data_IF_626374010826
#
_entry.id   IF_626374010826
#
_cell.length_a   1.000
_cell.length_b   1.000
_cell.length_c   1.000
_cell.angle_alpha   90.00
_cell.angle_beta   90.00
_cell.angle_gamma   90.00
#
_symmetry.space_group_name_H-M   'P 1'
#
loop_
_entity.id
_entity.type
_entity.pdbx_description
1 polymer ?
#
# COMPACT_ATOMS: atom_id res chain seq x y z
N UNK A 1 63.81 31.20 5.56
CA UNK A 1 62.61 31.97 5.25
C UNK A 1 61.98 30.84 4.40
N UNK A 2 62.30 30.04 3.19
CA UNK A 2 61.74 29.48 2.45
C UNK A 2 60.89 28.45 2.67
N UNK A 3 61.54 27.63 4.17
CA UNK A 3 60.97 26.24 4.91
C UNK A 3 59.07 27.19 5.90
N UNK A 4 59.57 28.27 6.40
CA UNK A 4 57.91 28.48 7.00
C UNK A 4 57.13 28.65 5.26
N UNK A 5 57.87 29.56 4.72
CA UNK A 5 56.44 29.84 3.50
C UNK A 5 55.52 28.24 3.18
N UNK A 6 56.51 27.08 2.82
CA UNK A 6 56.38 25.68 2.93
C UNK A 6 55.23 25.19 3.76
N UNK A 7 55.42 24.99 4.56
CA UNK A 7 54.72 24.85 5.77
C UNK A 7 53.28 25.62 5.91
N UNK A 8 53.40 26.79 5.40
CA UNK A 8 51.85 27.26 5.94
C UNK A 8 51.62 27.48 4.40
N UNK A 9 52.21 27.16 3.37
CA UNK A 9 51.36 26.67 2.01
C UNK A 9 50.55 25.17 2.37
N UNK A 10 51.43 24.27 2.73
CA UNK A 10 50.76 22.91 3.14
C UNK A 10 49.95 22.99 4.52
N UNK A 11 49.66 23.96 5.29
CA UNK A 11 48.56 24.27 6.30
C UNK A 11 47.28 24.82 5.57
N UNK A 12 47.70 25.50 4.51
CA UNK A 12 46.74 26.44 4.09
C UNK A 12 45.99 25.50 3.09
N UNK A 13 46.73 24.35 2.59
CA UNK A 13 45.68 23.69 1.60
C UNK A 13 45.25 22.60 2.46
N UNK A 14 45.95 22.10 3.27
CA UNK A 14 45.74 20.91 4.35
C UNK A 14 43.70 21.53 4.85
N UNK A 15 43.82 22.68 5.38
CA UNK A 15 43.07 23.72 6.14
C UNK A 15 41.63 23.89 4.36
N UNK A 16 42.21 24.31 3.52
CA UNK A 16 41.24 24.38 2.38
C UNK A 16 40.63 22.68 2.11
N UNK A 17 40.84 21.92 1.83
CA UNK A 17 40.48 20.46 1.74
C UNK A 17 39.89 20.45 2.58
N UNK A 18 40.10 19.91 3.73
CA UNK A 18 39.15 20.31 4.98
C UNK A 18 37.99 20.74 5.07
N UNK A 19 37.78 22.07 4.65
CA UNK A 19 36.80 22.25 4.04
C UNK A 19 35.73 22.66 3.26
N UNK A 20 36.34 21.96 1.51
CA UNK A 20 36.12 21.50 0.72
C UNK A 20 35.06 19.76 1.37
N UNK A 21 35.91 19.27 1.74
CA UNK A 21 35.47 17.99 2.30
C UNK A 21 34.00 18.26 4.08
N UNK A 22 33.92 19.29 4.54
CA UNK A 22 33.20 19.65 5.41
C UNK A 22 31.83 20.05 4.54
N UNK A 23 31.86 20.70 3.43
CA UNK A 23 31.38 20.92 2.99
C UNK A 23 30.60 20.26 1.78
N UNK A 24 31.30 19.20 1.07
CA UNK A 24 31.03 18.29 0.66
C UNK A 24 29.96 17.29 1.41
N UNK A 25 30.59 17.25 2.80
CA UNK A 25 29.90 16.44 4.00
C UNK A 25 28.57 16.72 4.52
N UNK A 26 28.14 18.01 4.68
CA UNK A 26 27.26 19.24 4.84
C UNK A 26 26.13 19.02 3.53
N UNK A 27 26.51 18.76 2.27
CA UNK A 27 25.77 18.84 0.91
C UNK A 27 25.01 17.25 1.08
N UNK A 28 25.77 16.34 1.57
CA UNK A 28 25.24 14.93 1.60
C UNK A 28 24.38 14.52 2.86
N UNK A 29 24.17 15.54 3.76
CA UNK A 29 23.53 15.17 4.92
C UNK A 29 22.22 15.66 4.50
N UNK A 30 20.90 14.71 4.81
CA UNK A 30 19.82 14.81 4.51
C UNK A 30 19.10 15.74 5.11
N UNK A 31 18.00 16.49 4.85
CA UNK A 31 17.70 17.60 5.71
C UNK A 31 16.81 17.15 6.82
N UNK A 32 16.67 17.24 7.75
CA UNK A 32 16.24 16.70 8.97
C UNK A 32 14.59 17.68 9.26
N UNK A 33 13.65 16.83 9.66
CA UNK A 33 12.08 17.40 10.13
C UNK A 33 11.77 17.11 10.90
N UNK A 34 11.20 18.04 11.29
CA UNK A 34 10.42 17.64 12.92
C UNK A 34 9.09 17.07 12.48
N UNK A 35 8.38 16.53 13.04
CA UNK A 35 6.77 16.37 12.26
C UNK A 35 5.81 17.57 12.70
N UNK A 36 6.06 18.69 13.61
CA UNK A 36 5.03 19.91 12.97
C UNK A 36 5.77 20.07 12.01
N UNK A 37 6.98 20.76 11.79
CA UNK A 37 7.23 21.04 9.88
C UNK A 37 6.87 20.22 9.23
N UNK A 38 6.64 19.06 9.07
CA UNK A 38 6.06 18.35 8.13
C UNK A 38 5.03 18.61 7.83
N UNK A 39 4.23 18.93 8.74
CA UNK A 39 2.71 18.74 8.76
C UNK A 39 1.93 20.03 8.13
N UNK A 40 2.96 21.07 7.42
CA UNK A 40 2.91 21.93 6.92
C UNK A 40 2.48 22.02 5.42
N UNK A 41 3.35 20.64 4.76
CA UNK A 41 3.37 20.56 3.61
C UNK A 41 2.23 19.02 3.53
N UNK A 42 1.24 19.58 3.56
CA UNK A 42 0.29 18.82 3.17
C UNK A 42 -0.53 18.88 1.98
N UNK A 43 -0.33 20.39 0.92
CA UNK A 43 -0.67 20.22 -0.20
C UNK A 43 -2.04 20.94 0.14
N UNK A 44 -2.36 21.45 1.11
CA UNK A 44 -3.65 22.82 0.96
C UNK A 44 -2.62 24.17 0.32
N UNK A 45 -1.70 24.23 0.47
CA UNK A 45 -0.75 25.51 0.22
C UNK A 45 -0.21 25.29 -1.25
N UNK A 46 -0.55 25.45 -2.56
CA UNK A 46 -0.20 25.28 -3.67
C UNK A 46 1.05 25.75 -4.09
N UNK A 47 1.44 26.90 -3.19
CA UNK A 47 2.91 27.14 -2.81
C UNK A 47 3.90 25.98 -2.52
N UNK A 48 3.71 25.27 -1.80
CA UNK A 48 4.49 24.48 -1.09
C UNK A 48 4.22 23.24 -1.70
N UNK A 49 5.85 22.48 -2.08
CA UNK A 49 5.55 21.18 -2.54
C UNK A 49 4.61 20.13 -1.27
N UNK A 50 4.15 18.74 -1.68
CA UNK A 50 3.62 17.97 -1.09
C UNK A 50 4.62 16.85 -0.21
N UNK A 51 4.73 16.87 0.68
CA UNK A 51 5.34 15.86 1.34
C UNK A 51 4.85 14.41 2.15
N UNK A 52 5.38 13.75 2.26
CA UNK A 52 4.89 12.24 2.98
C UNK A 52 6.05 11.54 3.35
N UNK A 53 6.01 11.12 4.63
CA UNK A 53 6.94 10.66 5.41
C UNK A 53 6.61 9.28 5.19
N UNK A 54 7.76 7.83 5.18
CA UNK A 54 7.46 6.43 5.20
C UNK A 54 8.52 6.05 6.55
N UNK A 55 8.21 5.09 7.41
CA UNK A 55 9.19 5.19 8.86
C UNK A 55 10.52 6.06 8.98
N UNK A 56 9.87 7.44 8.72
CA UNK A 56 10.95 8.33 9.42
C UNK A 56 11.83 8.86 7.83
N UNK A 57 11.26 8.26 6.79
CA UNK A 57 11.91 8.88 5.45
C UNK A 57 11.30 9.61 5.16
N UNK A 58 11.27 10.83 4.43
CA UNK A 58 10.63 12.19 3.61
C UNK A 58 10.38 11.89 2.13
N UNK A 59 9.47 12.23 1.70
CA UNK A 59 9.57 11.99 0.25
C UNK A 59 8.55 13.15 -0.50
N UNK A 60 9.13 14.25 -1.58
CA UNK A 60 8.16 14.49 -1.95
C UNK A 60 7.29 14.05 -3.25
N UNK A 61 6.01 13.87 -2.98
CA UNK A 61 4.51 13.43 -3.74
C UNK A 61 4.22 14.52 -4.51
N UNK A 62 4.57 15.90 -4.69
CA UNK A 62 4.09 16.90 -5.78
C UNK A 62 3.25 16.39 -7.12
N UNK A 63 4.52 15.35 -7.81
CA UNK A 63 4.01 14.58 -8.65
C UNK A 63 3.07 13.59 -9.02
N UNK A 64 2.49 13.51 -7.58
CA UNK A 64 1.26 13.22 -7.24
C UNK A 64 0.15 14.06 -7.12
N UNK A 65 0.02 14.83 -7.53
CA UNK A 65 -0.62 16.28 -6.71
C UNK A 65 -2.18 15.47 -6.86
N UNK A 66 -2.73 14.82 -7.80
CA UNK A 66 -4.12 14.42 -8.65
C UNK A 66 -4.48 13.21 -6.78
N UNK A 67 -3.74 12.34 -6.26
CA UNK A 67 -3.65 11.42 -5.31
C UNK A 67 -3.51 12.36 -3.98
N UNK A 68 -2.31 13.02 -3.67
CA UNK A 68 -2.00 13.65 -2.34
C UNK A 68 -2.59 14.83 -1.84
N UNK A 69 -2.80 15.61 -2.92
CA UNK A 69 -3.35 17.16 -3.00
C UNK A 69 -4.96 16.79 -2.40
N UNK A 70 -5.18 18.29 -1.79
CA UNK A 70 -6.99 18.52 -1.83
C UNK A 70 -7.99 17.48 -2.61
N UNK A 71 -8.57 17.06 -2.06
CA UNK A 71 -9.81 16.13 -2.90
C UNK A 71 -9.22 14.75 -3.22
N UNK A 72 -8.01 13.98 -3.10
CA UNK A 72 -7.27 13.15 -3.51
C UNK A 72 -7.40 11.88 -2.56
N UNK A 73 -7.79 10.63 -3.08
CA UNK A 73 -7.83 9.38 -1.88
C UNK A 73 -6.91 9.38 -0.90
N UNK A 74 -5.87 10.00 -1.50
CA UNK A 74 -4.50 9.83 -0.20
C UNK A 74 -3.85 10.75 0.32
N UNK A 75 -5.09 12.06 0.13
CA UNK A 75 -5.05 13.49 0.86
C UNK A 75 -4.19 13.17 2.29
N UNK A 76 -5.13 12.00 3.05
CA UNK A 76 -5.05 12.32 4.51
C UNK A 76 -3.19 11.41 5.12
N UNK A 77 -2.93 11.61 3.76
CA UNK A 77 -1.29 11.15 3.87
C UNK A 77 -0.43 12.30 3.94
N UNK A 78 -0.77 13.47 3.27
CA UNK A 78 0.29 14.35 3.16
C UNK A 78 0.39 15.23 4.45
N UNK A 79 1.92 15.87 4.44
CA UNK A 79 1.82 16.35 5.88
C UNK A 79 2.57 15.15 6.74
N UNK A 80 2.52 14.05 6.70
CA UNK A 80 1.66 13.04 7.91
C UNK A 80 3.57 12.18 7.81
N UNK A 81 3.89 11.54 8.88
CA UNK A 81 4.51 10.69 8.93
C UNK A 81 3.75 9.16 8.60
N UNK A 82 3.51 8.57 7.71
CA UNK A 82 2.85 7.37 7.14
C UNK A 82 2.78 6.56 8.86
N UNK A 83 1.41 6.87 9.31
CA UNK A 83 0.64 6.02 10.01
C UNK A 83 0.36 4.86 9.26
N UNK A 84 0.29 3.73 9.26
CA UNK A 84 -0.61 2.52 9.52
C UNK A 84 -1.60 3.27 10.62
N UNK A 85 -2.56 3.87 10.20
CA UNK A 85 -3.99 3.04 10.57
C UNK A 85 -3.88 1.94 10.00
N UNK A 86 -3.83 0.95 10.88
CA UNK A 86 -3.67 -0.20 11.23
C UNK A 86 -5.61 -0.73 11.33
N UNK A 87 -5.78 -0.94 9.93
CA UNK A 87 -7.04 -0.61 9.39
C UNK A 87 -7.71 -0.64 10.18
N UNK A 88 -8.73 0.60 10.77
CA UNK A 88 -9.53 0.97 11.69
C UNK A 88 -11.08 0.55 10.83
N UNK A 89 -10.86 0.16 9.81
CA UNK A 89 -11.94 -0.23 8.65
C UNK A 89 -12.17 -1.68 9.10
N UNK A 90 -11.37 -2.40 9.85
CA UNK A 90 -12.36 -3.53 10.72
C UNK A 90 -13.66 -2.29 11.69
N UNK A 91 -14.91 -2.87 11.04
CA UNK A 91 -15.62 -2.91 11.94
C UNK A 91 -15.09 -3.16 13.33
N UNK A 92 -15.13 -2.20 14.45
CA UNK A 92 -15.66 -2.59 15.29
C UNK A 92 -17.35 -3.41 15.60
N UNK A 93 -17.31 -4.87 15.65
CA UNK A 93 -18.33 -5.40 15.89
C UNK A 93 -18.98 -5.48 16.88
N UNK A 94 -20.00 -4.31 17.50
CA UNK A 94 -20.04 -4.14 18.78
C UNK A 94 -21.39 -4.91 18.33
N UNK A 95 -21.96 -5.86 19.43
CA UNK A 95 -22.55 -6.99 19.76
C UNK A 95 -24.47 -6.86 19.43
N UNK A 96 -24.48 -5.79 18.49
CA UNK A 96 -25.37 -5.42 18.02
C UNK A 96 -25.33 -5.06 16.43
N UNK A 97 -24.31 -5.46 15.50
CA UNK A 97 -24.26 -5.87 14.12
C UNK A 97 -24.59 -4.12 13.48
N UNK A 98 -24.47 -3.17 13.90
CA UNK A 98 -24.13 -1.96 13.06
C UNK A 98 -23.02 -1.49 12.94
N UNK A 99 -22.28 -1.61 11.49
CA UNK A 99 -20.90 -0.93 11.29
C UNK A 99 -21.47 0.09 11.28
N UNK A 100 -19.99 0.81 12.26
CA UNK A 100 -20.17 2.46 11.35
C UNK A 100 -18.45 2.59 11.31
N UNK A 101 -17.97 3.58 9.74
CA UNK A 101 -16.78 3.60 9.59
C UNK A 101 -17.11 5.38 10.43
N UNK A 102 -16.12 5.32 11.57
CA UNK A 102 -15.43 6.51 11.75
C UNK A 102 -13.87 6.42 11.91
N UNK A 103 -13.61 7.96 11.29
CA UNK A 103 -12.38 8.20 10.50
C UNK A 103 -11.74 8.79 11.71
N UNK A 104 -10.73 8.02 12.50
CA UNK A 104 -9.76 8.47 13.81
C UNK A 104 -9.45 10.14 13.43
N UNK A 105 -9.95 11.43 13.91
CA UNK A 105 -9.57 12.42 13.93
C UNK A 105 -7.65 12.54 13.93
N UNK A 106 -7.04 13.37 13.49
CA UNK A 106 -5.65 13.61 13.23
C UNK A 106 -4.51 13.22 14.57
N UNK A 107 -5.40 13.22 15.62
CA UNK A 107 -4.85 13.25 16.87
C UNK A 107 -5.02 11.94 17.53
N UNK A 108 -5.57 11.07 17.20
CA UNK A 108 -4.94 9.87 17.20
C UNK A 108 -4.18 8.58 17.07
N UNK A 109 -2.98 9.20 16.20
CA UNK A 109 -2.70 8.66 14.87
C UNK A 109 -1.37 8.21 15.13
N UNK A 110 -0.97 7.12 16.03
CA UNK A 110 0.40 6.91 16.55
C UNK A 110 1.63 5.62 15.27
N UNK A 111 2.71 6.49 15.25
CA UNK A 111 3.60 6.01 14.25
C UNK A 111 4.20 4.77 14.88
N UNK A 112 3.44 4.10 15.85
CA UNK A 112 4.07 2.88 16.12
C UNK A 112 3.97 1.73 15.35
N UNK A 113 4.64 0.81 15.07
CA UNK A 113 4.38 -0.69 14.02
C UNK A 113 4.03 -2.05 15.72
N UNK A 114 4.37 -1.70 17.13
CA UNK A 114 3.52 -2.48 17.99
C UNK A 114 2.41 -3.47 17.34
N UNK A 115 2.64 -4.78 17.36
CA UNK A 115 1.29 -5.64 17.41
C UNK A 115 1.18 -5.93 15.98
N UNK A 116 1.85 -5.27 14.85
CA UNK A 116 1.73 -5.85 13.63
C UNK A 116 2.72 -7.32 13.59
N UNK A 117 2.50 -7.82 12.44
CA UNK A 117 2.91 -9.40 12.17
C UNK A 117 4.04 -8.91 11.24
N UNK A 118 4.74 -10.04 11.19
CA UNK A 118 6.24 -9.44 10.43
C UNK A 118 6.40 -9.43 8.78
N UNK A 119 5.22 -10.19 8.37
CA UNK A 119 4.59 -9.73 6.81
C UNK A 119 3.67 -8.45 6.65
N UNK A 120 3.56 -7.84 8.07
CA UNK A 120 2.67 -6.45 7.54
C UNK A 120 3.67 -5.43 7.84
N UNK A 121 4.37 -6.23 8.55
CA UNK A 121 5.60 -4.74 8.35
C UNK A 121 6.74 -4.68 7.20
N UNK A 122 6.92 -6.17 6.61
CA UNK A 122 7.89 -6.36 5.10
C UNK A 122 6.69 -5.58 4.43
N UNK A 123 5.56 -5.22 4.42
CA UNK A 123 4.60 -4.47 3.59
C UNK A 123 4.98 -2.90 2.92
N UNK A 124 5.48 -2.31 4.83
CA UNK A 124 5.64 -1.34 4.99
C UNK A 124 6.88 -0.74 4.75
N UNK A 125 8.08 -1.45 5.20
CA UNK A 125 9.17 -1.47 4.28
C UNK A 125 9.06 -1.66 2.93
N UNK A 126 8.66 -2.24 1.89
CA UNK A 126 8.24 -2.58 1.07
C UNK A 126 7.91 -0.75 0.19
N UNK A 127 6.60 -0.60 0.86
CA UNK A 127 6.49 0.50 0.14
C UNK A 127 7.56 1.69 0.55
N UNK A 128 8.26 1.91 1.72
CA UNK A 128 9.62 2.89 1.58
C UNK A 128 10.17 2.63 0.63
N UNK A 129 10.72 1.38 -0.23
CA UNK A 129 11.53 1.19 -1.10
C UNK A 129 11.02 1.56 -2.10
N UNK A 130 9.47 1.09 -2.85
CA UNK A 130 8.74 1.75 -3.78
C UNK A 130 8.38 3.43 -3.59
N UNK A 131 8.58 4.25 -2.35
CA UNK A 131 8.96 5.42 -2.42
C UNK A 131 9.98 6.12 -2.73
N UNK A 132 11.51 5.35 -2.38
CA UNK A 132 12.82 5.49 -2.65
C UNK A 132 13.10 5.65 -4.45
N UNK A 133 12.09 4.36 -5.08
CA UNK A 133 12.36 4.71 -6.73
C UNK A 133 11.58 5.69 -7.37
N UNK A 134 10.33 6.05 -6.65
CA UNK A 134 9.38 6.19 -7.63
C UNK A 134 9.32 8.14 -7.47
N UNK A 135 9.69 8.26 -5.96
CA UNK A 135 10.04 9.84 -5.23
C UNK A 135 10.89 10.59 -5.28
N UNK A 136 11.08 11.75 -4.95
CA UNK A 136 12.18 12.36 -4.72
C UNK A 136 12.91 12.26 -2.96
N UNK A 137 13.20 11.70 -2.64
CA UNK A 137 13.45 11.94 -1.18
C UNK A 137 14.51 13.15 -0.68
N UNK A 138 13.16 13.87 -0.05
CA UNK A 138 13.41 14.98 0.70
C UNK A 138 13.99 14.97 2.29
N UNK A 139 14.00 14.00 2.99
CA UNK A 139 15.14 14.14 4.12
C UNK A 139 15.07 12.87 4.88
N UNK A 140 14.53 13.10 6.19
CA UNK A 140 14.07 12.37 7.52
C UNK A 140 13.56 12.96 8.63
N UNK A 141 12.39 12.29 9.54
CA UNK A 141 11.90 12.83 10.64
C UNK A 141 12.89 12.88 11.62
N UNK A 142 13.04 13.67 12.64
CA UNK A 142 13.75 13.14 13.69
C UNK A 142 12.23 12.95 14.83
N UNK A 143 13.43 11.66 15.40
CA UNK A 143 12.29 10.70 16.30
C UNK A 143 12.54 9.73 16.68
N UNK A 144 11.01 8.50 16.42
CA UNK A 144 11.30 7.31 16.34
C UNK A 144 12.13 6.44 15.54
N UNK A 145 12.24 6.73 14.50
CA UNK A 145 13.11 5.71 13.65
C UNK A 145 14.51 6.59 13.16
N UNK A 146 14.64 8.14 13.15
CA UNK A 146 16.08 8.50 13.28
C UNK A 146 16.07 9.36 14.63
N UNK A 147 17.78 9.22 14.53
CA UNK A 147 17.87 10.51 16.12
C UNK A 147 18.20 12.06 15.55
N UNK A 148 18.41 12.91 16.31
CA UNK A 148 18.76 14.30 16.11
C UNK A 148 20.08 14.56 14.86
N UNK A 149 20.58 13.38 14.73
CA UNK A 149 22.11 13.37 13.55
C UNK A 149 21.18 12.64 12.61
N UNK A 150 20.05 12.04 12.43
CA UNK A 150 19.54 11.80 11.23
C UNK A 150 20.40 10.03 11.36
N UNK A 151 20.87 9.53 11.90
CA UNK A 151 21.28 7.99 12.14
C UNK A 151 19.67 7.12 12.57
N UNK A 152 20.09 5.78 12.17
CA UNK A 152 19.02 5.09 12.49
C UNK A 152 18.88 4.92 13.60
N UNK A 153 17.92 4.56 13.98
CA UNK A 153 17.55 4.31 15.64
C UNK A 153 17.67 2.85 16.15
N UNK A 154 17.51 2.54 17.39
CA UNK A 154 17.23 0.68 17.52
C UNK A 154 16.45 0.23 17.36
N UNK A 155 15.25 1.29 17.05
CA UNK A 155 13.82 0.67 16.91
C UNK A 155 14.05 0.82 15.25
N UNK A 156 14.12 1.56 13.84
CA UNK A 156 14.48 1.31 12.68
C UNK A 156 14.54 -0.03 12.55
N UNK A 157 15.95 -0.24 13.10
CA UNK A 157 16.67 -1.29 12.60
C UNK A 157 15.91 -2.77 13.36
N UNK A 158 15.34 -2.54 14.09
CA UNK A 158 14.25 -3.80 14.89
C UNK A 158 12.89 -4.24 13.93
N UNK A 159 12.53 -3.00 13.30
CA UNK A 159 11.79 -3.10 12.26
C UNK A 159 12.26 -3.34 11.00
N UNK A 160 13.14 -3.06 10.38
CA UNK A 160 14.25 -3.87 9.25
C UNK A 160 14.49 -5.43 9.35
N UNK A 161 14.35 -5.63 10.53
CA UNK A 161 14.87 -7.29 11.11
C UNK A 161 13.36 -7.83 11.00
N UNK A 162 12.80 -7.53 11.64
CA UNK A 162 11.36 -8.05 11.31
C UNK A 162 10.72 -8.21 10.13
N UNK A 163 10.72 -6.63 9.17
CA UNK A 163 10.73 -6.61 7.53
C UNK A 163 11.26 -8.02 6.71
N UNK A 164 12.74 -8.04 7.30
CA UNK A 164 13.58 -9.31 6.69
C UNK A 164 12.77 -10.85 7.26
N UNK A 165 12.61 -10.79 7.86
CA UNK A 165 11.74 -12.21 8.70
C UNK A 165 10.47 -12.36 7.92
N UNK A 166 9.64 -11.83 7.80
CA UNK A 166 8.36 -11.06 6.72
C UNK A 166 8.54 -11.29 5.42
N UNK A 167 9.71 -10.93 4.74
CA UNK A 167 10.02 -11.40 3.22
C UNK A 167 10.41 -12.49 3.16
N UNK A 168 10.92 -13.43 4.12
CA UNK A 168 11.27 -14.66 3.99
C UNK A 168 10.28 -15.44 4.20
N UNK A 169 9.00 -15.23 5.24
CA UNK A 169 8.17 -15.88 5.50
C UNK A 169 7.40 -15.99 4.23
N UNK A 170 7.13 -14.53 3.69
CA UNK A 170 6.36 -14.27 2.82
C UNK A 170 6.68 -15.05 1.15
N UNK A 171 7.95 -14.89 1.16
CA UNK A 171 8.69 -16.18 -0.10
C UNK A 171 8.78 -17.47 0.10
N UNK A 172 8.85 -17.90 1.75
CA UNK A 172 8.50 -19.47 2.23
C UNK A 172 6.49 -19.82 1.47
N UNK A 173 5.98 -19.09 1.80
CA UNK A 173 4.76 -18.78 1.81
C UNK A 173 4.51 -19.18 0.23
N UNK A 174 4.74 -18.32 -0.68
CA UNK A 174 5.10 -18.55 -2.22
C UNK A 174 5.79 -20.16 -3.12
N UNK A 175 6.61 -20.34 -2.10
CA UNK A 175 7.34 -21.31 -2.54
C UNK A 175 6.42 -22.96 -2.48
N UNK A 176 5.50 -22.47 -1.33
CA UNK A 176 4.80 -23.87 -0.92
C UNK A 176 2.94 -23.61 -1.86
N UNK A 177 2.95 -22.39 -2.20
CA UNK A 177 1.79 -22.18 -2.71
C UNK A 177 2.11 -22.37 -4.17
N UNK A 178 3.29 -22.48 -4.98
CA UNK A 178 3.40 -23.07 -5.60
C UNK A 178 3.80 -24.56 -6.25
N UNK A 179 3.60 -25.21 -5.31
CA UNK A 179 3.69 -26.50 -5.51
C UNK A 179 2.04 -26.91 -5.74
N UNK A 180 1.19 -26.32 -5.12
CA UNK A 180 -0.09 -26.58 -5.39
C UNK A 180 -1.23 -25.83 -6.61
N UNK A 181 -1.74 -26.79 -8.05
CA UNK A 181 -1.84 -25.98 -9.28
C UNK A 181 -2.93 -24.66 -8.86
N UNK A 182 -2.80 -23.59 -9.57
CA UNK A 182 -3.98 -22.51 -9.35
C UNK A 182 -5.46 -23.21 -10.09
N UNK A 183 -6.26 -22.57 -9.94
CA UNK A 183 -7.66 -23.26 -10.59
C UNK A 183 -7.79 -22.75 -11.87
N UNK A 184 -8.22 -22.99 -13.29
CA UNK A 184 -9.02 -22.10 -14.10
C UNK A 184 -9.86 -21.18 -13.56
N UNK A 185 -9.89 -20.02 -14.24
CA UNK A 185 -11.45 -19.61 -14.01
C UNK A 185 -11.84 -18.76 -15.42
N UNK A 186 -13.39 -18.59 -15.23
CA UNK A 186 -14.36 -17.52 -16.00
C UNK A 186 -14.88 -16.78 -15.58
N UNK A 187 -15.36 -16.00 -15.74
CA UNK A 187 -16.78 -15.02 -16.09
C UNK A 187 -17.20 -14.37 -16.66
N UNK A 188 -18.74 -14.61 -16.38
CA UNK A 188 -19.89 -14.01 -17.16
C UNK A 188 -20.68 -13.22 -16.41
N UNK A 189 -21.08 -12.24 -17.03
CA UNK A 189 -22.44 -11.56 -16.61
C UNK A 189 -24.05 -12.42 -15.84
N UNK A 190 -23.91 -13.26 -16.79
CA UNK A 190 -24.68 -14.09 -16.46
C UNK A 190 -25.02 -15.37 -15.89
N UNK A 191 -24.23 -16.03 -15.64
CA UNK A 191 -23.21 -17.62 -14.94
C UNK A 191 -22.71 -17.74 -13.68
N UNK A 192 -22.09 -16.43 -13.49
CA UNK A 192 -21.49 -15.62 -12.37
C UNK A 192 -19.75 -15.84 -12.77
N UNK A 193 -18.78 -16.27 -12.15
CA UNK A 193 -17.33 -16.83 -12.07
C UNK A 193 -17.36 -18.49 -11.55
N UNK A 194 -17.03 -19.32 -12.19
CA UNK A 194 -17.00 -20.60 -12.51
C UNK A 194 -15.20 -20.55 -12.40
N UNK A 195 -15.01 -21.98 -11.46
CA UNK A 195 -13.64 -22.29 -12.09
C UNK A 195 -13.42 -23.81 -11.84
N UNK A 196 -11.95 -24.28 -12.39
CA UNK A 196 -12.17 -25.69 -12.70
C UNK A 196 -10.60 -25.90 -12.73
N UNK A 197 -10.62 -27.56 -12.78
CA UNK A 197 -9.49 -27.65 -12.83
C UNK A 197 -9.10 -28.70 -14.08
N UNK A 198 -7.81 -28.72 -14.96
CA UNK A 198 -7.57 -29.83 -15.54
C UNK A 198 -7.65 -31.16 -15.41
N UNK A 199 -6.98 -31.38 -13.86
CA UNK A 199 -6.86 -32.34 -13.48
C UNK A 199 -6.85 -32.08 -11.81
N UNK A 200 -7.73 -33.01 -11.08
CA UNK A 200 -8.07 -32.83 -10.21
C UNK A 200 -9.62 -32.11 -9.80
N UNK A 201 -9.40 -31.61 -8.50
CA UNK A 201 -10.74 -31.29 -7.98
C UNK A 201 -10.72 -29.42 -7.28
N UNK A 202 -11.15 -28.29 -7.34
CA UNK A 202 -11.26 -26.86 -7.07
C UNK A 202 -11.06 -26.62 -5.93
N UNK A 203 -10.27 -26.58 -4.89
CA UNK A 203 -10.67 -26.30 -3.30
C UNK A 203 -10.11 -24.60 -2.69
N UNK A 204 -10.66 -24.20 -2.46
CA UNK A 204 -10.87 -22.90 -1.36
C UNK A 204 -9.75 -22.86 -0.72
N UNK A 205 -8.64 -22.75 -0.71
CA UNK A 205 -7.36 -22.46 0.59
C UNK A 205 -7.14 -21.39 1.21
N UNK A 206 -7.35 -21.10 1.86
CA UNK A 206 -6.97 -20.12 3.24
C UNK A 206 -5.52 -19.36 2.69
N UNK A 207 -5.14 -18.11 2.78
CA UNK A 207 -4.04 -17.68 2.83
C UNK A 207 -3.49 -16.94 4.12
N UNK A 208 -2.54 -18.03 4.74
CA UNK A 208 -2.30 -17.50 6.14
C UNK A 208 -2.11 -16.24 6.20
N UNK A 209 -0.93 -15.35 5.66
CA UNK A 209 -1.07 -14.20 5.81
C UNK A 209 -1.68 -12.80 5.23
N UNK A 210 -2.72 -13.24 4.57
CA UNK A 210 -3.69 -11.68 4.11
C UNK A 210 -4.42 -11.60 5.13
N UNK A 211 -4.91 -12.39 6.69
CA UNK A 211 -5.44 -12.13 7.51
C UNK A 211 -4.89 -11.00 8.35
N UNK A 212 -3.37 -11.00 8.47
CA UNK A 212 -2.78 -10.04 9.28
C UNK A 212 -2.68 -8.40 8.28
N UNK A 213 -2.64 -8.47 6.91
CA UNK A 213 -2.41 -7.24 5.95
C UNK A 213 -3.94 -7.16 5.92
N UNK A 214 -5.05 -7.18 5.74
CA UNK A 214 -6.10 -7.36 5.34
C UNK A 214 -7.82 -7.06 6.41
N UNK A 215 -7.20 -8.23 7.58
CA UNK A 215 -7.92 -8.09 8.18
C UNK A 215 -9.32 -9.32 7.83
N UNK A 216 -8.91 -9.29 6.89
CA UNK A 216 -10.01 -10.46 5.82
C UNK A 216 -9.19 -11.84 5.61
N UNK A 217 -9.69 -12.70 5.71
CA UNK A 217 -9.32 -14.19 5.48
C UNK A 217 -9.72 -14.36 3.92
N UNK A 218 -8.25 -13.75 2.99
CA UNK A 218 -8.30 -13.93 1.86
C UNK A 218 -8.41 -15.50 1.42
N UNK A 219 -8.85 -15.75 0.22
CA UNK A 219 -8.91 -17.55 -0.32
C UNK A 219 -8.27 -17.63 -1.41
N UNK A 220 -7.41 -18.69 -1.95
CA UNK A 220 -7.41 -18.69 -3.39
C UNK A 220 -7.67 -20.11 -3.91
N UNK A 221 -8.24 -20.08 -4.80
CA UNK A 221 -8.45 -21.53 -5.61
C UNK A 221 -7.10 -22.44 -5.89
N UNK A 222 -6.93 -24.00 -5.24
CA UNK A 222 -6.41 -24.52 -6.00
C UNK A 222 -6.67 -25.88 -6.27
N UNK A 223 -6.10 -26.70 -7.23
CA UNK A 223 -6.58 -27.82 -8.11
C UNK A 223 -5.97 -28.72 -6.72
N UNK A 224 -6.42 -29.91 -6.16
CA UNK A 224 -6.24 -31.18 -5.11
C UNK A 224 -6.54 -32.39 -6.02
N UNK A 225 -5.85 -33.39 -5.94
CA UNK A 225 -6.07 -34.93 -6.39
C UNK A 225 -7.10 -35.18 -5.44
N UNK A 226 -8.10 -36.34 -5.67
CA UNK A 226 -9.08 -36.94 -5.32
C UNK A 226 -8.62 -37.57 -3.54
N UNK A 227 -7.40 -37.99 -4.10
CA UNK A 227 -6.88 -38.99 -2.43
C UNK A 227 -6.50 -37.18 -1.01
N UNK A 228 -6.53 -36.32 -1.83
CA UNK A 228 -5.71 -35.16 -0.78
C UNK A 228 -7.45 -34.30 -0.41
N UNK A 229 -8.53 -34.92 -0.79
CA UNK A 229 -9.41 -33.91 -0.67
C UNK A 229 -9.83 -33.85 1.34
N UNK A 230 -9.33 -34.82 1.57
CA UNK A 230 -9.98 -34.98 3.24
C UNK A 230 -8.81 -34.26 3.86
N UNK A 231 -8.30 -33.64 3.31
CA UNK A 231 -7.03 -32.69 4.14
C UNK A 231 -7.90 -31.28 5.02
N UNK A 232 -7.34 -31.48 5.78
CA UNK A 232 -7.93 -30.34 7.18
C UNK A 232 -7.69 -28.58 6.35
N UNK A 233 -8.62 -27.96 6.23
CA UNK A 233 -8.73 -26.49 5.54
C UNK A 233 -9.06 -26.30 4.28
N UNK A 234 -9.46 -27.53 3.75
CA UNK A 234 -9.78 -27.06 2.55
C UNK A 234 -11.75 -26.94 2.39
N UNK A 235 -12.16 -25.90 1.37
CA UNK A 235 -13.17 -25.44 1.40
C UNK A 235 -13.55 -25.89 0.19
N UNK A 236 -15.22 -26.59 0.00
CA UNK A 236 -15.39 -26.80 -1.41
C UNK A 236 -16.29 -25.91 -1.94
N UNK A 237 -15.65 -25.32 -3.19
CA UNK A 237 -15.66 -24.40 -4.36
C UNK A 237 -17.79 -24.16 -4.74
N UNK A 238 -18.27 -23.89 -4.30
CA UNK A 238 -19.69 -24.16 -4.29
C UNK A 238 -20.19 -23.40 -5.18
N UNK A 239 -20.35 -23.39 -6.65
CA UNK A 239 -20.40 -21.70 -7.41
C UNK A 239 -21.67 -21.17 -7.13
N UNK A 240 -22.07 -20.29 -7.74
CA UNK A 240 -22.73 -19.16 -7.09
C UNK A 240 -24.02 -19.69 -7.89
N UNK A 241 -24.84 -20.51 -7.00
CA UNK A 241 -26.13 -20.74 -7.46
C UNK A 241 -27.00 -20.25 -6.57
N UNK A 242 -26.37 -19.73 -5.28
CA UNK A 242 -27.05 -19.83 -3.42
C UNK A 242 -27.90 -18.55 -4.32
N UNK A 243 -29.50 -18.01 -3.84
CA UNK A 243 -30.43 -16.91 -4.14
C UNK A 243 -30.00 -16.34 -2.92
N UNK A 244 -29.22 -16.07 -1.90
CA UNK A 244 -28.64 -15.39 -0.80
C UNK A 244 -28.99 -14.06 -1.70
N UNK A 245 -28.40 -13.49 -3.08
CA UNK A 245 -27.41 -12.10 -3.27
C UNK A 245 -28.53 -11.48 -4.56
N UNK A 246 -29.65 -12.08 -4.58
CA UNK A 246 -30.30 -11.45 -5.82
C UNK A 246 -31.10 -10.71 -4.93
N UNK A 247 -31.59 -11.21 -3.40
CA UNK A 247 -32.68 -10.50 -2.30
C UNK A 247 -31.81 -9.08 -2.20
N UNK A 248 -30.78 -8.90 -1.89
CA UNK A 248 -30.13 -7.86 -1.60
C UNK A 248 -30.00 -6.72 -2.36
N UNK A 249 -30.00 -7.21 -3.50
CA UNK A 249 -29.78 -5.72 -4.67
C UNK A 249 -31.23 -5.54 -4.57
N UNK A 250 -32.25 -6.65 -4.65
CA UNK A 250 -33.35 -5.97 -5.00
C UNK A 250 -33.79 -4.85 -4.26
N UNK A 251 -34.00 -5.34 -2.99
CA UNK A 251 -33.90 -4.38 -1.74
C UNK A 251 -33.46 -3.53 -1.38
N UNK A 252 -32.13 -3.13 -2.09
CA UNK A 252 -31.42 -1.86 -1.88
C UNK A 252 -32.24 -0.63 -2.88
N UNK A 253 -32.50 -1.42 -4.24
CA UNK A 253 -33.35 -0.92 -5.75
C UNK A 253 -34.48 -0.23 -4.79
N UNK A 254 -35.61 -1.51 -4.08
CA UNK A 254 -36.83 -0.65 -3.66
C UNK A 254 -36.97 -0.15 -2.47
N UNK A 255 -36.06 0.36 -1.79
CA UNK A 255 -36.20 1.12 -0.77
C UNK A 255 -35.91 2.61 -1.18
N UNK A 256 -34.62 3.11 -1.95
CA UNK A 256 -33.88 4.15 -2.57
C UNK A 256 -34.81 5.02 -3.83
N UNK A 257 -35.83 4.17 -3.97
CA UNK A 257 -36.61 5.29 -4.96
C UNK A 257 -37.98 5.09 -4.66
N UNK A 258 -38.35 6.01 -4.35
CA UNK A 258 -39.26 6.98 -4.47
C UNK A 258 -39.28 8.39 -5.40
N UNK A 259 -39.66 8.76 -6.24
CA UNK A 259 -39.87 9.98 -6.84
C UNK A 259 -38.33 10.69 -7.21
N UNK A 260 -37.84 9.86 -8.68
CA UNK A 260 -38.05 10.81 -10.41
C UNK A 260 -38.07 10.20 -10.91
N UNK A 261 -38.93 9.10 -11.69
CA UNK A 261 -39.02 8.14 -12.46
C UNK A 261 -40.30 8.97 -13.86
N UNK A 262 -40.65 9.61 -14.36
CA UNK A 262 -41.71 10.07 -15.29
C UNK A 262 -41.16 11.66 -16.25
N UNK A 263 -39.59 11.58 -16.13
CA UNK A 263 -39.36 12.84 -17.27
C UNK A 263 -38.18 12.31 -18.12
N UNK A 264 -37.29 11.52 -18.11
CA UNK A 264 -36.24 11.12 -18.69
C UNK A 264 -36.27 9.92 -19.78
N UNK A 265 -37.17 9.49 -19.76
CA UNK A 265 -37.28 7.93 -20.35
C UNK A 265 -37.25 8.78 -21.93
N UNK A 266 -37.70 10.08 -22.73
CA UNK A 266 -37.71 10.63 -24.03
C UNK A 266 -36.17 11.15 -24.12
N UNK A 267 -35.48 11.37 -23.28
CA UNK A 267 -34.28 11.96 -24.16
C UNK A 267 -33.24 11.55 -24.48
N UNK A 268 -33.32 9.87 -23.89
CA UNK A 268 -31.96 8.72 -24.06
C UNK A 268 -32.23 7.72 -25.09
N UNK A 269 -33.48 8.28 -25.89
CA UNK A 269 -33.10 7.90 -27.60
C UNK A 269 -32.49 8.39 -28.51
N UNK A 270 -31.87 9.53 -28.43
CA UNK A 270 -31.20 10.28 -29.10
C UNK A 270 -29.90 10.84 -29.40
N UNK A 271 -28.90 9.71 -28.79
CA UNK A 271 -27.50 10.16 -28.95
C UNK A 271 -26.43 8.74 -28.73
N UNK A 272 -27.31 7.64 -29.50
CA UNK A 272 -26.67 6.60 -30.03
C UNK A 272 -25.79 6.97 -31.36
N UNK A 273 -24.80 7.91 -31.60
CA UNK A 273 -24.19 8.15 -32.47
C UNK A 273 -23.09 8.63 -31.77
N UNK A 274 -21.96 8.31 -31.76
CA UNK A 274 -20.70 9.17 -31.37
C UNK A 274 -19.87 8.65 -30.07
N UNK A 275 -19.14 7.03 -29.81
CA UNK A 275 -17.52 7.13 -29.67
C UNK A 275 -17.44 6.04 -28.99
N UNK A 276 -17.13 5.18 -30.32
CA UNK A 276 -15.93 3.91 -29.98
C UNK A 276 -14.66 4.81 -29.79
N UNK A 277 -14.30 4.36 -28.59
CA UNK A 277 -12.64 4.10 -28.25
C UNK A 277 -12.49 4.33 -27.17
N UNK A 278 -11.94 3.50 -26.63
CA UNK A 278 -10.69 3.21 -25.40
C UNK A 278 -11.54 3.35 -23.83
N UNK A 279 -11.14 1.63 -23.74
CA UNK A 279 -10.34 0.78 -23.15
C UNK A 279 -10.01 -0.19 -23.62
N UNK A 280 -8.46 -0.26 -23.95
CA UNK A 280 -7.76 -1.50 -24.18
C UNK A 280 -6.66 -0.83 -23.08
N UNK A 281 -6.42 -1.94 -22.28
CA UNK A 281 -5.10 -2.41 -21.67
C UNK A 281 -5.27 -4.33 -21.42
N UNK A 282 -4.49 -4.99 -22.07
CA UNK A 282 -3.57 -4.78 -22.56
C UNK A 282 -2.18 -5.99 -21.41
N UNK A 283 -2.62 -7.08 -21.39
CA UNK A 283 -1.99 -8.13 -21.56
C UNK A 283 -1.15 -8.58 -22.81
N UNK A 284 0.48 -8.10 -22.26
CA UNK A 284 1.70 -9.02 -23.04
C UNK A 284 1.92 -9.94 -22.49
N UNK A 285 1.21 -11.27 -23.01
CA UNK A 285 2.15 -12.50 -23.32
C UNK A 285 3.04 -12.36 -24.28
N UNK A 286 4.66 -12.80 -23.71
CA UNK A 286 5.54 -12.96 -24.39
C UNK A 286 5.48 -14.49 -24.60
N UNK A 287 5.13 -14.79 -25.76
CA UNK A 287 5.65 -16.55 -26.16
C UNK A 287 6.84 -16.65 -27.40
N UNK A 288 7.53 -17.59 -26.48
CA UNK A 288 8.63 -17.94 -26.98
C UNK A 288 8.57 -18.69 -28.27
N UNK A 289 9.16 -18.36 -29.13
CA UNK A 289 9.76 -19.04 -30.29
C UNK A 289 10.48 -18.35 -30.89
#
# INVERSE_FOLDING_TARGET
>A
MVLGARLLLGLALLAALLAVVLQLYRLRKPRLWTKEELAVYNGTDESLPILLGILGSVFDVTKGKSNYGPGGGYHHFAGSSWKLAKFQFLPEIDVIGSASTSFPSSDGLTDSLQGLSSMEVNSIVDWRKFYFERYIFAGKIVGRYYDDEGNPTKYLKGIEMKAKRGAQLLEKQKSEEAKIPSCNSKWSQQEGGEVWCETGYPRLVRRPGDIALTGQVSQRCACYKEEELDKAGLVVYEGQGGLGYRLICCLVFMILAPRVLERTAQELLKSEEVSHDRFRFGSREQEIN
#
